data_IF_690186199419
#
_entry.id   IF_690186199419
#
_cell.length_a   1.000
_cell.length_b   1.000
_cell.length_c   1.000
_cell.angle_alpha   90.00
_cell.angle_beta   90.00
_cell.angle_gamma   90.00
#
_symmetry.space_group_name_H-M   'P 1'
#
loop_
_entity.id
_entity.type
_entity.pdbx_description
1 polymer ?
#
# COMPACT_ATOMS: atom_id res chain seq x y z
N UNK A 1 -28.79 21.37 14.76
CA UNK A 1 -28.12 20.17 15.34
C UNK A 1 -28.10 20.71 16.16
N UNK A 2 -27.90 19.69 17.28
CA UNK A 2 -27.97 20.21 18.67
C UNK A 2 -26.34 19.54 19.02
N UNK A 3 -26.11 20.10 20.17
CA UNK A 3 -24.76 19.75 20.76
C UNK A 3 -24.61 17.81 21.04
N UNK A 4 -25.98 17.42 21.65
CA UNK A 4 -26.08 16.11 22.14
C UNK A 4 -25.62 15.41 21.19
N UNK A 5 -26.20 15.68 19.81
CA UNK A 5 -26.67 14.94 18.44
C UNK A 5 -25.15 14.70 18.26
N UNK A 6 -24.26 15.94 17.94
CA UNK A 6 -23.04 15.96 17.84
C UNK A 6 -21.98 14.94 18.99
N UNK A 7 -22.25 15.26 20.02
CA UNK A 7 -21.10 14.51 21.32
C UNK A 7 -21.45 13.15 20.77
N UNK A 8 -22.99 12.09 20.86
CA UNK A 8 -22.95 11.11 20.26
C UNK A 8 -22.55 10.54 19.12
N UNK A 9 -22.52 11.11 17.89
CA UNK A 9 -21.91 11.26 16.52
C UNK A 9 -20.75 10.72 17.23
N UNK A 10 -19.84 11.57 17.69
CA UNK A 10 -18.24 11.39 17.76
C UNK A 10 -18.09 10.43 19.02
N UNK A 11 -18.93 9.78 19.28
CA UNK A 11 -18.61 8.25 19.98
C UNK A 11 -18.93 7.27 19.36
N UNK A 12 -19.84 7.63 18.48
CA UNK A 12 -20.40 6.46 17.56
C UNK A 12 -18.87 6.10 16.60
N UNK A 13 -18.61 7.22 15.81
CA UNK A 13 -17.24 7.04 15.03
C UNK A 13 -16.05 6.31 15.60
N UNK A 14 -16.20 6.42 16.99
CA UNK A 14 -15.05 5.85 18.06
C UNK A 14 -15.39 4.06 18.34
N UNK A 15 -16.68 4.10 18.23
CA UNK A 15 -16.76 2.48 17.90
C UNK A 15 -15.65 1.07 17.24
N UNK A 16 -15.34 0.49 17.74
CA UNK A 16 -14.48 -0.38 16.76
C UNK A 16 -14.98 -1.00 15.94
N UNK A 17 -14.82 -0.51 14.33
CA UNK A 17 -15.78 -1.44 13.15
C UNK A 17 -15.57 -2.77 13.35
N UNK A 18 -15.86 -3.59 13.22
CA UNK A 18 -15.52 -4.85 12.42
C UNK A 18 -15.85 -5.06 10.96
N UNK A 19 -14.70 -5.25 10.07
CA UNK A 19 -14.82 -5.11 8.45
C UNK A 19 -15.94 -6.46 8.38
N UNK A 20 -17.47 -5.82 7.41
CA UNK A 20 -17.97 -6.76 7.40
C UNK A 20 -17.48 -7.97 6.50
N UNK A 21 -16.41 -8.15 5.63
CA UNK A 21 -16.07 -8.67 5.06
C UNK A 21 -14.00 -8.97 5.51
N UNK A 22 -13.71 -10.43 5.23
CA UNK A 22 -12.25 -10.81 5.26
C UNK A 22 -11.73 -9.86 4.19
N UNK A 23 -10.86 -8.19 4.50
CA UNK A 23 -9.98 -8.11 3.12
C UNK A 23 -9.25 -8.83 2.53
N UNK A 24 -8.55 -9.57 3.86
CA UNK A 24 -7.01 -9.99 3.34
C UNK A 24 -7.08 -11.41 2.43
N UNK A 25 -8.06 -12.06 2.43
CA UNK A 25 -8.09 -12.80 1.12
C UNK A 25 -8.48 -12.08 -0.59
N UNK A 26 -8.59 -10.77 -0.66
CA UNK A 26 -8.76 -10.08 -1.83
C UNK A 26 -7.53 -9.31 -1.67
N UNK A 27 -6.79 -9.29 -0.87
CA UNK A 27 -5.20 -8.52 -0.50
C UNK A 27 -4.49 -9.52 -1.20
N UNK A 28 -4.62 -11.21 -0.83
CA UNK A 28 -3.63 -12.16 -1.40
C UNK A 28 -4.29 -12.39 -2.52
N UNK A 29 -5.07 -12.51 -3.04
CA UNK A 29 -5.75 -12.70 -4.70
C UNK A 29 -5.10 -11.44 -4.99
N UNK A 30 -4.80 -10.10 -4.48
CA UNK A 30 -4.88 -9.07 -5.93
C UNK A 30 -3.18 -9.52 -5.73
N UNK A 31 -2.31 -9.42 -4.62
CA UNK A 31 -0.67 -9.33 -4.55
C UNK A 31 -0.38 -10.54 -5.35
N UNK A 32 -1.46 -12.09 -5.25
CA UNK A 32 -0.67 -12.98 -6.44
C UNK A 32 -0.50 -12.72 -7.68
N UNK A 33 -1.64 -11.51 -7.91
CA UNK A 33 -2.03 -11.27 -9.81
C UNK A 33 -1.31 -10.56 -10.11
N UNK A 34 -0.52 -8.91 -9.72
CA UNK A 34 0.29 -8.74 -9.47
C UNK A 34 1.99 -9.34 -9.77
N UNK A 35 2.03 -10.05 -9.11
CA UNK A 35 3.27 -11.26 -9.52
C UNK A 35 3.25 -11.78 -10.83
N UNK A 36 1.87 -12.53 -11.01
CA UNK A 36 1.89 -13.14 -12.17
C UNK A 36 2.44 -12.38 -13.53
N UNK A 37 1.53 -10.81 -13.37
CA UNK A 37 1.81 -9.67 -14.10
C UNK A 37 3.47 -9.25 -14.63
N UNK A 38 3.86 -9.80 -13.61
CA UNK A 38 5.57 -9.17 -13.18
C UNK A 38 6.48 -9.70 -14.45
N UNK A 39 6.19 -11.07 -14.41
CA UNK A 39 6.51 -11.88 -15.76
C UNK A 39 6.77 -11.20 -17.03
N UNK A 40 7.44 -11.34 -17.32
CA UNK A 40 7.95 -10.38 -18.96
C UNK A 40 7.60 -10.86 -20.15
N UNK A 41 5.99 -10.65 -20.14
CA UNK A 41 4.82 -11.63 -21.03
C UNK A 41 5.50 -10.72 -22.36
N UNK A 42 6.21 -11.08 -23.22
CA UNK A 42 6.63 -10.98 -24.83
C UNK A 42 5.60 -10.27 -24.99
N UNK A 43 5.47 -9.01 -25.35
CA UNK A 43 4.89 -7.75 -26.73
C UNK A 43 3.74 -9.35 -27.92
N UNK A 44 2.44 -9.64 -27.12
CA UNK A 44 1.43 -10.72 -27.76
C UNK A 44 0.86 -9.65 -27.81
N UNK A 45 0.67 -8.71 -29.05
CA UNK A 45 -0.09 -7.95 -30.13
C UNK A 45 -1.28 -8.54 -30.02
N UNK A 46 -2.59 -7.79 -29.22
CA UNK A 46 -3.97 -8.08 -28.64
C UNK A 46 -5.09 -7.30 -30.03
N UNK A 47 -4.86 -8.23 -30.66
CA UNK A 47 -6.08 -7.83 -32.09
C UNK A 47 -7.45 -7.03 -31.70
N UNK A 48 -8.26 -6.48 -32.31
CA UNK A 48 -9.29 -5.28 -32.16
C UNK A 48 -10.88 -5.99 -31.76
N UNK A 49 -11.13 -6.01 -30.74
CA UNK A 49 -12.80 -6.36 -30.84
C UNK A 49 -13.42 -5.76 -29.77
N UNK A 50 -14.75 -5.09 -30.47
CA UNK A 50 -15.39 -4.30 -29.91
C UNK A 50 -15.44 -2.85 -29.09
N UNK A 51 -15.30 -1.93 -30.37
CA UNK A 51 -15.79 -0.29 -29.92
C UNK A 51 -16.83 0.16 -29.22
N UNK A 52 -17.44 -0.74 -28.67
CA UNK A 52 -18.72 -0.61 -28.10
C UNK A 52 -18.63 -0.70 -26.56
N UNK A 53 -18.05 -2.06 -26.51
CA UNK A 53 -17.41 -1.61 -24.80
C UNK A 53 -16.33 -0.51 -24.34
N UNK A 54 -15.62 0.01 -25.26
CA UNK A 54 -14.55 0.39 -24.87
C UNK A 54 -15.10 1.93 -24.72
N UNK A 55 -16.38 2.48 -25.30
CA UNK A 55 -17.05 3.85 -24.79
C UNK A 55 -17.50 3.63 -23.68
N UNK A 56 -18.02 2.58 -23.19
CA UNK A 56 -18.71 2.36 -21.91
C UNK A 56 -17.66 2.31 -20.53
N UNK A 57 -16.65 1.98 -21.16
CA UNK A 57 -15.16 1.57 -19.87
C UNK A 57 -14.88 3.19 -20.18
N UNK A 58 -14.88 4.04 -20.97
CA UNK A 58 -14.30 5.27 -21.17
C UNK A 58 -15.17 6.15 -20.09
N UNK A 59 -16.57 6.04 -20.13
CA UNK A 59 -17.26 6.61 -18.94
C UNK A 59 -17.50 6.25 -17.85
N UNK A 60 -17.08 5.17 -17.38
CA UNK A 60 -16.75 4.40 -16.37
C UNK A 60 -15.61 5.11 -15.44
N UNK A 61 -14.89 5.29 -16.15
CA UNK A 61 -13.05 5.64 -16.47
C UNK A 61 -12.92 7.37 -15.65
N UNK A 62 -14.39 7.97 -16.47
CA UNK A 62 -14.15 9.40 -16.04
C UNK A 62 -15.18 9.70 -15.08
N UNK A 63 -16.39 8.89 -14.47
CA UNK A 63 -17.08 9.09 -13.22
C UNK A 63 -16.38 8.31 -11.90
N UNK A 64 -15.41 7.59 -12.46
CA UNK A 64 -14.49 6.85 -11.33
C UNK A 64 -13.32 8.01 -11.01
N UNK A 65 -12.57 9.04 -11.97
CA UNK A 65 -11.81 9.54 -11.96
C UNK A 65 -12.24 10.99 -11.03
N UNK A 66 -13.43 11.45 -11.19
CA UNK A 66 -14.15 12.61 -10.52
C UNK A 66 -14.84 11.93 -8.76
N UNK A 67 -14.65 11.00 -8.92
CA UNK A 67 -15.20 10.21 -7.47
C UNK A 67 -13.80 10.11 -6.27
N UNK A 68 -12.87 9.22 -7.63
CA UNK A 68 -11.44 9.40 -6.45
C UNK A 68 -10.82 10.98 -6.47
N UNK A 69 -10.97 12.32 -6.93
CA UNK A 69 -10.35 13.43 -6.88
C UNK A 69 -11.21 13.51 -5.66
N UNK A 70 -12.57 13.76 -5.88
CA UNK A 70 -13.78 14.47 -4.74
C UNK A 70 -13.46 13.82 -3.26
N UNK A 71 -13.44 12.22 -3.26
CA UNK A 71 -12.58 11.63 -2.31
C UNK A 71 -10.97 12.02 -1.51
N UNK A 72 -10.49 12.34 -2.49
CA UNK A 72 -9.04 12.27 -1.57
C UNK A 72 -8.64 13.80 -1.01
N UNK A 73 -9.55 15.15 -1.95
CA UNK A 73 -9.37 15.96 -1.48
C UNK A 73 -10.50 16.63 0.03
N UNK A 74 -11.26 15.20 0.37
CA UNK A 74 -12.29 14.90 1.50
C UNK A 74 -11.55 14.55 2.62
N UNK A 75 -10.32 13.46 2.37
CA UNK A 75 -9.43 13.13 3.26
C UNK A 75 -8.24 13.56 3.88
N UNK A 76 -7.94 14.60 2.92
CA UNK A 76 -6.78 15.31 3.32
C UNK A 76 -7.42 16.72 4.16
N UNK A 77 -8.40 16.75 4.46
CA UNK A 77 -8.91 18.22 5.28
C UNK A 77 -9.22 17.15 6.49
N UNK A 78 -9.50 15.69 6.92
CA UNK A 78 -10.37 15.18 7.93
C UNK A 78 -9.15 14.27 8.53
N UNK A 79 -7.84 14.45 8.69
CA UNK A 79 -6.49 13.70 9.08
C UNK A 79 -6.50 14.29 10.51
N UNK A 80 -7.01 14.15 11.91
CA UNK A 80 -6.41 14.80 12.97
C UNK A 80 -4.78 14.02 13.00
N UNK A 81 -3.85 14.95 13.48
CA UNK A 81 -2.71 14.70 13.80
C UNK A 81 -2.95 13.58 14.78
N UNK A 82 -2.87 11.91 14.38
CA UNK A 82 -2.40 10.91 14.89
C UNK A 82 -0.71 10.95 15.51
N UNK A 83 -0.95 11.20 17.07
CA UNK A 83 0.83 10.98 17.69
C UNK A 83 1.24 9.79 17.43
N UNK A 84 2.68 9.46 16.79
CA UNK A 84 2.96 8.59 16.88
C UNK A 84 3.31 7.30 18.28
N UNK A 85 2.95 6.72 18.45
CA UNK A 85 3.24 5.22 19.34
C UNK A 85 4.05 4.91 19.29
N UNK A 86 5.31 5.59 20.17
CA UNK A 86 6.93 5.57 20.59
C UNK A 86 6.80 4.10 21.11
N UNK A 87 6.43 2.58 20.69
CA UNK A 87 6.96 1.45 20.83
C UNK A 87 8.53 0.89 20.94
N UNK A 88 9.54 1.20 22.11
CA UNK A 88 10.27 1.05 22.42
C UNK A 88 10.80 -0.09 21.57
N UNK A 89 10.77 -0.73 20.60
CA UNK A 89 11.79 -1.77 19.83
C UNK A 89 12.92 -1.03 19.65
N UNK A 90 14.31 -1.55 20.19
CA UNK A 90 15.25 -0.73 19.62
C UNK A 90 14.93 -1.34 17.79
N UNK A 91 14.78 -0.08 17.44
CA UNK A 91 15.08 -0.26 15.93
C UNK A 91 16.43 -0.19 15.35
N UNK A 92 16.16 -1.35 14.50
CA UNK A 92 17.27 -2.46 13.80
C UNK A 92 17.96 -1.21 12.99
N UNK A 93 19.31 -0.26 12.97
CA UNK A 93 20.03 0.89 13.18
C UNK A 93 19.20 0.65 11.44
N UNK A 94 18.74 1.66 10.79
CA UNK A 94 17.96 2.32 9.97
C UNK A 94 19.60 2.48 8.60
N UNK A 95 19.59 1.25 7.99
CA UNK A 95 21.06 1.49 7.20
C UNK A 95 20.53 2.54 6.20
N UNK A 96 21.95 3.45 6.23
CA UNK A 96 21.80 4.59 5.06
C UNK A 96 23.03 4.50 4.37
N UNK A 97 22.38 4.85 2.75
CA UNK A 97 23.67 4.45 1.76
C UNK A 97 24.60 5.74 1.83
N UNK A 98 25.63 5.77 1.63
CA UNK A 98 26.55 6.73 1.35
C UNK A 98 26.13 7.67 0.02
N UNK A 99 26.32 7.06 -0.81
CA UNK A 99 25.61 7.42 -2.44
C UNK A 99 24.10 8.60 -2.06
N UNK A 100 23.94 9.41 -2.09
CA UNK A 100 22.54 10.00 -1.74
C UNK A 100 21.74 10.16 -2.93
N UNK A 101 21.60 9.33 -3.91
CA UNK A 101 21.36 8.89 -4.70
C UNK A 101 20.45 7.24 -4.51
N UNK A 102 20.88 6.59 -3.87
CA UNK A 102 20.20 5.48 -3.09
C UNK A 102 19.47 5.63 -1.78
N UNK A 103 19.73 7.40 -1.42
CA UNK A 103 19.51 7.43 0.00
C UNK A 103 17.78 7.30 -0.04
N UNK A 104 16.90 7.86 -0.71
CA UNK A 104 15.52 7.43 -1.37
C UNK A 104 14.94 6.11 -0.90
N UNK A 105 15.23 5.32 -1.91
CA UNK A 105 15.20 4.05 -2.21
C UNK A 105 15.34 3.08 -0.70
N UNK A 106 16.78 3.26 -0.12
CA UNK A 106 16.78 2.45 1.40
C UNK A 106 16.04 3.16 2.17
N UNK A 107 15.46 4.52 2.36
CA UNK A 107 14.17 4.48 3.27
C UNK A 107 13.03 3.61 2.91
N UNK A 108 12.17 4.18 1.47
CA UNK A 108 11.29 3.63 1.23
C UNK A 108 11.30 1.90 1.32
N UNK A 109 12.12 1.38 1.05
CA UNK A 109 12.14 0.11 1.40
C UNK A 109 12.60 -0.38 3.08
N UNK A 110 12.98 0.38 3.59
CA UNK A 110 13.06 0.03 4.94
C UNK A 110 11.86 0.26 6.07
N UNK A 111 10.89 1.28 5.11
CA UNK A 111 9.45 1.69 5.49
C UNK A 111 8.27 0.67 5.19
N UNK A 112 8.22 -0.02 4.12
CA UNK A 112 7.90 -0.99 3.50
C UNK A 112 7.93 -2.48 3.98
N UNK A 113 9.38 -2.27 4.83
CA UNK A 113 9.46 -3.53 5.35
C UNK A 113 9.50 -3.54 6.67
N UNK A 114 8.86 -2.98 7.54
CA UNK A 114 8.29 -2.18 8.31
C UNK A 114 6.50 -2.75 8.64
N UNK A 115 6.17 -1.93 7.81
CA UNK A 115 4.91 -2.07 7.27
C UNK A 115 4.52 -3.38 6.69
N UNK A 116 5.05 -4.06 6.27
CA UNK A 116 4.90 -5.31 6.18
C UNK A 116 5.22 -6.49 7.25
N UNK A 117 5.94 -6.38 8.40
CA UNK A 117 5.99 -6.84 9.40
C UNK A 117 5.03 -6.76 10.25
N UNK A 118 4.34 -5.57 10.30
CA UNK A 118 3.17 -4.90 11.14
C UNK A 118 1.92 -6.09 10.20
N UNK A 119 1.59 -5.56 8.52
CA UNK A 119 0.52 -6.77 8.24
C UNK A 119 0.70 -7.70 8.13
N UNK A 120 1.95 -8.93 8.77
CA UNK A 120 1.85 -9.77 8.79
C UNK A 120 1.51 -10.29 10.36
N UNK A 121 1.59 -9.52 11.43
CA UNK A 121 1.13 -9.54 12.92
C UNK A 121 -0.64 -9.81 12.52
N UNK A 122 -0.99 -8.83 11.78
CA UNK A 122 -2.53 -8.52 11.73
C UNK A 122 -3.31 -9.87 10.67
N UNK A 123 -2.41 -10.87 9.78
CA UNK A 123 -2.43 -12.07 8.71
C UNK A 123 -1.16 -12.56 9.20
N UNK A 124 -0.96 -13.36 10.03
CA UNK A 124 0.12 -14.72 9.94
C UNK A 124 -0.15 -15.34 8.92
N UNK A 125 -0.91 -16.26 8.69
CA UNK A 125 -1.20 -16.92 7.43
C UNK A 125 -1.27 -16.95 6.42
N UNK A 126 -0.95 -15.14 5.96
CA UNK A 126 -0.89 -14.88 4.52
C UNK A 126 0.37 -15.35 3.84
N UNK A 127 0.51 -16.26 2.53
CA UNK A 127 1.50 -16.41 2.09
C UNK A 127 1.90 -15.28 1.01
N UNK A 128 1.44 -14.67 0.75
CA UNK A 128 1.58 -13.31 -0.11
C UNK A 128 2.67 -12.49 0.70
N UNK A 129 2.23 -12.49 1.54
CA UNK A 129 2.85 -11.25 2.22
C UNK A 129 4.50 -11.89 2.92
N UNK A 130 4.07 -13.01 3.32
CA UNK A 130 5.57 -13.90 3.37
C UNK A 130 6.43 -13.44 2.46
N UNK A 131 6.36 -13.98 0.86
CA UNK A 131 6.80 -14.00 -0.06
C UNK A 131 7.24 -12.23 -0.53
N UNK A 132 6.28 -11.57 0.03
CA UNK A 132 6.76 -9.88 -0.76
C UNK A 132 7.35 -9.62 0.50
N UNK A 133 7.71 -10.34 1.84
CA UNK A 133 8.66 -9.52 2.88
C UNK A 133 9.82 -9.76 2.27
N UNK A 134 9.90 -11.33 1.76
CA UNK A 134 11.14 -11.81 1.29
C UNK A 134 11.80 -11.09 0.02
N UNK A 135 10.97 -10.84 -0.73
CA UNK A 135 12.02 -9.78 -2.02
C UNK A 135 12.10 -8.54 -1.89
N UNK A 136 11.26 -7.73 -0.40
CA UNK A 136 11.58 -6.21 0.20
C UNK A 136 12.91 -6.54 0.23
N UNK A 137 13.22 -7.92 1.35
CA UNK A 137 15.19 -8.18 2.10
C UNK A 137 15.67 -8.27 1.01
N UNK A 138 15.74 -9.16 -0.38
CA UNK A 138 16.56 -9.18 -1.23
C UNK A 138 16.72 -7.97 -1.93
N UNK A 139 15.57 -7.12 -2.07
CA UNK A 139 16.12 -5.62 -2.87
C UNK A 139 17.19 -4.86 -1.86
N UNK A 140 16.73 -4.78 -0.86
CA UNK A 140 17.74 -4.24 0.43
C UNK A 140 18.54 -4.64 0.51
N UNK A 141 19.40 -6.01 0.13
CA UNK A 141 20.17 -6.62 -0.38
C UNK A 141 20.88 -5.88 -1.36
N UNK A 142 20.17 -5.98 -2.29
CA UNK A 142 21.05 -5.62 -3.47
C UNK A 142 21.50 -4.10 -3.73
N UNK A 143 20.64 -3.56 -3.04
CA UNK A 143 20.81 -2.25 -2.70
C UNK A 143 22.19 -1.54 -2.25
N UNK A 144 21.99 -2.72 -0.97
CA UNK A 144 23.36 -2.88 -0.51
C UNK A 144 25.05 -2.58 -1.08
N UNK A 145 24.37 -3.99 -2.03
CA UNK A 145 25.60 -4.22 -3.05
C UNK A 145 26.08 -2.90 -3.91
N UNK A 146 24.95 -2.86 -4.28
CA UNK A 146 25.17 -1.07 -5.07
C UNK A 146 25.79 -0.27 -4.56
N UNK A 147 25.51 -0.17 -3.17
CA UNK A 147 25.82 0.77 -2.47
C UNK A 147 27.37 1.04 -2.25
N UNK A 148 27.91 -0.10 -2.12
CA UNK A 148 29.47 -0.70 -2.27
C UNK A 148 30.14 -0.36 -3.43
N UNK A 149 29.28 -0.62 -4.40
CA UNK A 149 30.04 -0.56 -5.47
C UNK A 149 29.95 0.35 -6.16
N UNK A 150 29.57 1.88 -5.58
CA UNK A 150 29.07 3.11 -5.99
C UNK A 150 30.69 4.09 -5.00
N UNK A 151 30.78 3.48 -3.79
CA UNK A 151 31.63 3.90 -3.08
C UNK A 151 32.99 3.93 -3.09
#
# INVERSE_FOLDING_TARGET
MNEFEWRRQMRDLRQPLTPQRDLWASIDAALDNAERTQVPANLALREPRSTHRRRWLAAASLAASLLLAGGIGWRTLQVPTAAPIAGNAKAPASWKPSDPRLAGAAVELDAARMELQLAIQQAPDSPSLQRLLGRTKQQQTQLRQLANQAG
#
